data_IF_749880328513
#
_entry.id   IF_749880328513
#
_cell.length_a   1.000
_cell.length_b   1.000
_cell.length_c   1.000
_cell.angle_alpha   90.00
_cell.angle_beta   90.00
_cell.angle_gamma   90.00
#
_symmetry.space_group_name_H-M   'P 1'
#
loop_
_entity.id
_entity.type
_entity.pdbx_description
1 polymer ?
#
# COMPACT_ATOMS: atom_id res chain seq x y z
N UNK A 1 22.69 13.44 -9.39
CA UNK A 1 22.32 12.35 -9.79
C UNK A 1 22.32 12.32 -11.46
N UNK A 2 22.49 12.32 -12.63
CA UNK A 2 21.58 12.37 -13.80
C UNK A 2 20.32 11.66 -14.11
N UNK A 3 19.36 11.23 -14.46
CA UNK A 3 18.54 10.71 -14.75
C UNK A 3 18.82 9.39 -15.67
N UNK A 4 19.71 9.13 -16.02
CA UNK A 4 20.07 7.91 -16.67
C UNK A 4 20.95 6.96 -15.30
N UNK A 5 21.77 7.83 -14.66
CA UNK A 5 21.68 6.75 -13.57
C UNK A 5 20.99 6.62 -12.14
N UNK A 6 19.91 7.30 -12.49
CA UNK A 6 18.81 6.84 -11.59
C UNK A 6 18.17 5.70 -12.02
N UNK A 7 17.59 5.94 -13.29
CA UNK A 7 17.40 4.91 -13.95
C UNK A 7 17.75 3.40 -13.75
N UNK A 8 18.88 3.54 -13.85
CA UNK A 8 19.85 2.34 -13.87
C UNK A 8 20.28 1.70 -12.24
N UNK A 9 20.25 2.77 -11.20
CA UNK A 9 19.47 2.68 -10.05
C UNK A 9 18.39 1.29 -9.75
N UNK A 10 17.44 2.13 -10.26
CA UNK A 10 16.04 1.74 -10.14
C UNK A 10 16.22 0.03 -10.78
N UNK A 11 16.88 0.39 -11.94
CA UNK A 11 16.83 -1.25 -12.97
C UNK A 11 17.78 -2.42 -11.51
N UNK A 12 18.90 -1.73 -11.03
CA UNK A 12 19.77 -2.73 -9.99
C UNK A 12 18.88 -3.25 -8.87
N UNK A 13 18.04 -1.96 -8.25
CA UNK A 13 17.24 -1.79 -7.27
C UNK A 13 16.07 -3.39 -7.58
N UNK A 14 15.51 -2.98 -8.47
CA UNK A 14 14.50 -4.04 -9.10
C UNK A 14 15.28 -5.76 -9.20
N UNK A 15 16.29 -5.35 -9.99
CA UNK A 15 16.90 -7.29 -9.70
C UNK A 15 17.34 -7.21 -8.08
N UNK A 16 17.62 -6.09 -7.03
CA UNK A 16 17.80 -7.24 -5.72
C UNK A 16 16.47 -7.58 -5.34
N UNK A 17 15.78 -6.96 -5.57
CA UNK A 17 14.36 -7.38 -4.88
C UNK A 17 13.33 -8.65 -5.68
N UNK A 18 14.41 -9.06 -6.61
CA UNK A 18 13.36 -10.21 -6.88
C UNK A 18 14.12 -11.35 -6.70
N UNK A 19 15.68 -11.00 -6.20
CA UNK A 19 16.51 -11.54 -5.76
C UNK A 19 16.41 -11.81 -4.11
N UNK A 20 15.81 -11.05 -3.42
CA UNK A 20 14.83 -10.61 -2.32
C UNK A 20 14.24 -11.79 -2.25
N UNK A 21 13.03 -11.66 -2.71
CA UNK A 21 12.57 -12.44 -2.76
C UNK A 21 11.97 -13.85 -2.99
N UNK A 22 13.62 -14.51 -4.20
CA UNK A 22 13.65 -15.53 -4.55
C UNK A 22 14.54 -16.47 -3.45
N UNK A 23 15.55 -15.52 -2.60
CA UNK A 23 16.54 -15.79 -1.62
C UNK A 23 15.58 -16.16 -0.30
N UNK A 24 14.22 -15.64 -0.13
CA UNK A 24 13.33 -15.50 1.35
C UNK A 24 12.51 -16.86 1.10
N UNK A 25 12.35 -17.49 0.27
CA UNK A 25 11.62 -18.70 -0.58
C UNK A 25 12.24 -19.97 0.11
N UNK A 26 13.78 -19.76 0.52
CA UNK A 26 14.85 -20.75 0.90
C UNK A 26 15.15 -21.11 2.29
N UNK A 27 14.83 -21.74 3.24
CA UNK A 27 15.68 -21.26 4.50
C UNK A 27 17.04 -21.41 4.21
N UNK A 28 17.65 -21.93 3.32
CA UNK A 28 19.31 -21.83 3.15
C UNK A 28 19.75 -20.48 2.67
N UNK A 29 19.10 -20.00 1.80
CA UNK A 29 18.98 -18.72 1.29
C UNK A 29 18.85 -17.58 1.87
N UNK A 30 17.61 -17.53 3.02
CA UNK A 30 17.06 -16.71 3.56
C UNK A 30 17.63 -15.33 3.95
N UNK A 31 18.85 -15.94 4.48
CA UNK A 31 20.06 -14.61 5.37
C UNK A 31 20.22 -13.49 3.71
N UNK A 32 21.11 -14.13 2.64
CA UNK A 32 21.41 -13.74 1.51
C UNK A 32 20.21 -12.60 0.94
N UNK A 33 18.78 -13.49 1.07
CA UNK A 33 17.49 -13.02 -0.02
C UNK A 33 17.31 -11.47 1.01
N UNK A 34 17.61 -11.41 2.41
CA UNK A 34 17.23 -10.27 3.26
C UNK A 34 18.43 -9.34 2.92
N UNK A 35 19.67 -9.55 2.70
CA UNK A 35 20.52 -8.95 2.31
C UNK A 35 20.12 -8.04 0.98
N UNK A 36 20.05 -8.81 0.17
CA UNK A 36 19.35 -8.13 -1.48
C UNK A 36 18.14 -7.64 -1.13
N UNK A 37 17.60 -7.49 -0.05
CA UNK A 37 16.14 -6.58 -0.04
C UNK A 37 16.82 -5.03 0.77
N UNK A 38 17.84 -5.23 1.96
CA UNK A 38 18.24 -4.31 2.10
C UNK A 38 19.28 -3.42 1.25
N UNK A 39 20.04 -3.93 0.54
CA UNK A 39 21.24 -3.22 -0.55
C UNK A 39 20.16 -2.72 -1.61
N UNK A 40 19.24 -3.60 -2.08
CA UNK A 40 17.78 -2.89 -2.94
C UNK A 40 17.43 -1.36 -2.27
N UNK A 41 16.83 -2.12 -1.01
CA UNK A 41 16.10 -1.08 -0.63
C UNK A 41 17.19 0.70 -0.20
N UNK A 42 18.27 0.50 -0.02
CA UNK A 42 19.40 1.57 0.36
C UNK A 42 19.42 2.30 -1.11
N UNK A 43 20.05 1.04 -2.06
CA UNK A 43 19.94 1.91 -3.68
C UNK A 43 18.64 2.76 -3.73
N UNK A 44 17.63 2.15 -4.03
CA UNK A 44 16.32 3.01 -4.40
C UNK A 44 16.23 4.30 -3.50
N UNK A 45 16.13 4.20 -2.18
CA UNK A 45 16.20 5.91 -1.43
C UNK A 45 17.56 6.43 -1.75
N UNK A 46 18.37 6.44 -2.01
CA UNK A 46 19.43 6.93 -2.39
C UNK A 46 19.64 7.07 -4.06
N UNK A 47 19.45 6.52 -4.59
CA UNK A 47 18.62 7.08 -5.96
C UNK A 47 17.55 8.40 -6.24
N UNK A 48 16.74 8.14 -5.24
CA UNK A 48 15.56 8.76 -5.28
C UNK A 48 16.45 10.25 -4.29
N UNK A 49 16.76 10.28 -3.54
CA UNK A 49 17.31 11.17 -2.49
C UNK A 49 18.19 12.16 -3.31
N UNK A 50 19.04 11.25 -4.17
CA UNK A 50 19.95 12.62 -4.91
C UNK A 50 19.20 12.28 -6.93
N UNK A 51 18.22 12.35 -6.68
CA UNK A 51 17.48 12.20 -8.25
C UNK A 51 17.22 13.41 -8.32
N UNK A 52 17.11 13.89 -9.93
CA UNK A 52 16.83 15.10 -10.53
C UNK A 52 15.70 15.72 -9.77
N UNK A 53 14.64 14.73 -9.53
CA UNK A 53 13.00 15.64 -8.92
C UNK A 53 13.63 16.34 -7.75
N UNK A 54 14.52 16.12 -6.76
CA UNK A 54 15.16 16.34 -5.51
C UNK A 54 15.71 17.85 -5.37
N UNK A 55 14.77 18.89 -5.07
CA UNK A 55 15.46 20.53 -4.79
C UNK A 55 16.30 20.31 -3.59
N UNK A 56 17.39 21.21 -3.58
CA UNK A 56 18.39 21.72 -2.37
C UNK A 56 17.41 22.13 -1.20
N UNK A 57 16.50 22.62 -1.78
CA UNK A 57 15.06 22.96 -0.19
C UNK A 57 14.18 22.17 0.30
N UNK A 58 14.12 20.63 -0.77
CA UNK A 58 13.43 19.62 -0.53
C UNK A 58 14.27 18.98 0.63
N UNK A 59 15.73 18.61 0.62
CA UNK A 59 16.38 17.95 0.71
C UNK A 59 16.08 17.67 2.50
N UNK A 60 16.04 18.70 3.47
CA UNK A 60 16.42 18.91 4.72
C UNK A 60 14.74 17.96 4.94
N UNK A 61 14.25 18.41 4.45
CA UNK A 61 12.43 17.69 4.87
C UNK A 61 12.52 16.09 4.68
N UNK A 62 12.97 15.56 3.59
CA UNK A 62 13.55 14.20 3.07
C UNK A 62 14.25 13.58 4.22
N UNK A 63 15.59 14.18 4.52
CA UNK A 63 16.25 13.58 6.17
C UNK A 63 15.72 13.90 6.71
N UNK A 64 14.39 14.58 7.26
CA UNK A 64 13.92 14.71 9.02
C UNK A 64 12.70 13.81 8.58
N UNK A 65 11.98 13.44 8.20
CA UNK A 65 11.24 12.39 7.78
C UNK A 65 11.65 11.27 7.81
N UNK A 66 12.94 11.04 7.05
CA UNK A 66 13.31 9.80 7.29
C UNK A 66 14.34 9.29 8.54
N UNK A 67 14.69 10.36 8.97
CA UNK A 67 15.36 9.91 10.50
C UNK A 67 14.41 9.77 11.57
N UNK A 68 12.99 10.52 11.75
CA UNK A 68 11.86 10.08 12.24
C UNK A 68 10.93 8.54 12.18
N UNK A 69 10.82 8.30 10.52
CA UNK A 69 10.18 7.13 10.21
C UNK A 69 11.24 5.77 10.50
N UNK A 70 12.78 6.05 10.38
CA UNK A 70 13.80 5.18 11.01
C UNK A 70 13.69 5.00 12.14
N UNK A 71 14.05 6.03 12.92
CA UNK A 71 13.74 5.70 14.35
C UNK A 71 12.57 5.03 15.33
N UNK A 72 11.48 5.93 14.48
CA UNK A 72 10.23 4.59 15.34
C UNK A 72 10.06 3.52 14.64
N UNK A 73 10.25 3.13 13.44
CA UNK A 73 10.54 1.82 13.27
C UNK A 73 11.60 0.82 13.68
N UNK A 74 12.66 1.33 13.74
CA UNK A 74 13.87 0.36 14.88
C UNK A 74 13.67 0.39 16.26
N UNK A 75 12.82 1.62 16.54
CA UNK A 75 12.06 0.95 18.02
C UNK A 75 11.16 0.27 18.04
N UNK A 76 10.22 0.28 17.41
CA UNK A 76 9.30 -0.78 16.65
C UNK A 76 10.16 -2.35 16.92
N UNK A 77 10.90 -2.35 16.26
CA UNK A 77 11.18 -4.01 15.63
C UNK A 77 11.93 -4.12 16.69
N UNK A 78 12.77 -3.40 17.82
CA UNK A 78 13.55 -4.43 18.75
C UNK A 78 12.91 -4.19 19.88
N UNK A 79 11.47 -3.78 19.99
CA UNK A 79 10.83 -3.76 21.22
C UNK A 79 9.15 -4.95 21.52
N UNK A 80 9.34 -4.92 20.01
CA UNK A 80 8.45 -6.02 19.82
C UNK A 80 8.43 -7.74 20.09
N UNK A 81 7.32 -8.40 20.81
CA UNK A 81 7.93 -9.69 21.13
C UNK A 81 7.33 -10.95 19.96
N UNK A 82 7.97 -11.37 19.87
CA UNK A 82 8.20 -12.77 18.10
C UNK A 82 6.64 -13.22 18.25
N UNK A 83 5.60 -12.80 19.14
CA UNK A 83 4.21 -13.73 19.71
C UNK A 83 3.32 -12.27 19.20
N UNK A 84 3.63 -11.27 18.82
CA UNK A 84 3.17 -10.38 18.64
C UNK A 84 3.73 -10.10 17.06
N UNK A 85 4.65 -10.57 16.31
CA UNK A 85 5.07 -10.13 15.01
C UNK A 85 3.80 -10.16 14.27
N UNK A 86 2.86 -11.24 14.18
CA UNK A 86 1.25 -10.73 13.06
C UNK A 86 0.65 -9.03 13.22
N UNK A 87 0.84 -8.60 14.53
CA UNK A 87 -0.60 -7.39 14.38
C UNK A 87 0.64 -6.03 14.62
N UNK A 88 2.11 -6.42 14.76
CA UNK A 88 3.10 -5.13 14.22
C UNK A 88 3.04 -5.32 12.33
N UNK A 89 3.27 -6.84 12.09
CA UNK A 89 2.86 -6.75 10.50
C UNK A 89 1.62 -5.92 9.87
N UNK A 90 0.74 -6.05 10.49
CA UNK A 90 -0.78 -5.87 9.99
C UNK A 90 -0.45 -4.19 10.41
N UNK A 91 0.30 -3.53 11.36
CA UNK A 91 0.58 -2.13 11.60
C UNK A 91 1.14 -1.68 10.36
N UNK A 92 2.51 -2.31 9.89
CA UNK A 92 3.05 -1.90 9.19
C UNK A 92 2.42 -1.71 7.47
N UNK A 93 1.38 -2.43 7.13
CA UNK A 93 0.92 -2.19 6.02
C UNK A 93 -0.54 -1.03 5.83
N UNK A 94 -0.83 -1.00 7.37
CA UNK A 94 -1.51 0.65 7.20
C UNK A 94 -0.59 1.61 6.74
N UNK A 95 1.14 1.73 7.73
CA UNK A 95 1.63 2.93 7.03
C UNK A 95 1.74 3.42 5.26
N UNK A 96 1.95 1.74 4.65
CA UNK A 96 2.03 1.44 3.44
C UNK A 96 0.67 2.24 2.35
N UNK A 97 -0.23 1.92 3.07
CA UNK A 97 -1.79 2.36 2.79
C UNK A 97 -1.98 3.69 2.59
N UNK A 98 -1.68 4.35 3.77
CA UNK A 98 -1.57 5.64 4.37
C UNK A 98 -0.46 6.59 3.51
N UNK A 99 0.85 6.17 3.14
CA UNK A 99 1.86 6.52 2.48
C UNK A 99 0.77 6.44 0.89
N UNK A 100 0.35 5.64 0.08
CA UNK A 100 0.00 5.73 -1.36
C UNK A 100 -1.54 6.72 -0.87
N UNK A 101 -1.81 7.14 0.02
CA UNK A 101 -3.05 8.15 0.05
C UNK A 101 -2.00 8.91 -0.25
N UNK A 102 -1.56 9.61 0.91
CA UNK A 102 -0.95 10.69 0.81
C UNK A 102 -0.04 10.88 0.02
N UNK A 103 0.85 10.30 -0.98
CA UNK A 103 1.16 10.53 -2.13
C UNK A 103 -0.03 10.90 -2.86
N UNK A 104 -1.18 10.30 -3.32
CA UNK A 104 -2.25 10.07 -4.03
C UNK A 104 -2.56 11.46 -3.87
N UNK A 105 -2.91 12.03 -2.77
CA UNK A 105 -3.71 13.34 -2.45
C UNK A 105 -2.50 14.57 -2.75
N UNK A 106 -0.99 14.21 -2.45
CA UNK A 106 -0.20 15.31 -3.00
C UNK A 106 0.06 15.29 -4.45
N UNK A 107 0.04 14.46 -5.26
CA UNK A 107 0.23 14.33 -6.35
C UNK A 107 -0.93 14.81 -7.08
N UNK A 108 -2.75 15.13 -6.37
CA UNK A 108 -3.69 15.58 -7.24
C UNK A 108 -3.76 17.47 -7.45
N UNK A 109 -2.52 17.38 -5.90
CA UNK A 109 -2.83 18.62 -5.60
C UNK A 109 -1.32 19.92 -6.45
N UNK A 110 -0.45 18.69 -6.89
CA UNK A 110 0.66 19.29 -7.93
C UNK A 110 0.11 19.47 -9.04
N UNK A 111 0.59 21.14 -9.07
CA UNK A 111 0.24 22.25 -10.46
C UNK A 111 1.66 22.33 -11.16
N UNK A 112 2.56 21.40 -10.95
CA UNK A 112 3.85 21.75 -11.61
C UNK A 112 3.44 20.77 -12.51
N UNK A 113 2.85 19.64 -12.42
CA UNK A 113 2.87 18.48 -13.23
C UNK A 113 1.74 18.91 -15.07
N UNK A 114 2.47 19.17 -16.06
CA UNK A 114 1.65 19.72 -17.09
C UNK A 114 1.19 18.29 -18.00
N UNK A 115 0.49 17.84 -18.35
CA UNK A 115 0.32 17.19 -19.21
C UNK A 115 -0.15 17.40 -20.45
N UNK A 116 0.49 16.92 -21.44
CA UNK A 116 0.69 17.14 -23.31
C UNK A 116 -0.92 17.14 -23.59
N UNK A 117 -1.57 15.99 -23.27
CA UNK A 117 -2.90 15.46 -23.66
C UNK A 117 -3.98 15.67 -22.44
N UNK A 118 -5.04 15.91 -22.67
CA UNK A 118 -5.92 14.86 -22.28
C UNK A 118 -6.49 13.86 -21.91
N UNK A 119 -5.67 13.15 -22.88
CA UNK A 119 -6.03 11.35 -22.62
C UNK A 119 -5.30 11.22 -20.98
N UNK A 120 -3.54 11.13 -21.01
CA UNK A 120 -2.54 11.59 -20.10
C UNK A 120 -3.15 11.71 -18.58
N UNK A 121 -3.58 13.18 -18.69
CA UNK A 121 -4.27 13.66 -17.38
C UNK A 121 -5.50 12.90 -17.23
N UNK A 122 -6.31 12.15 -18.06
CA UNK A 122 -7.35 11.02 -17.48
C UNK A 122 -6.79 9.89 -17.12
N UNK A 123 -5.63 9.75 -17.95
CA UNK A 123 -4.98 8.41 -17.18
C UNK A 123 -4.53 8.82 -15.43
N UNK A 124 -3.83 9.29 -15.64
CA UNK A 124 -3.21 9.94 -14.03
C UNK A 124 -3.97 10.31 -12.94
N UNK A 125 -5.68 10.80 -13.06
CA UNK A 125 -6.28 11.26 -11.87
C UNK A 125 -6.61 9.78 -11.96
N UNK A 126 -7.35 8.72 -13.24
CA UNK A 126 -7.39 7.65 -12.55
C UNK A 126 -6.79 6.73 -11.89
N UNK A 127 -5.57 7.17 -11.97
CA UNK A 127 -4.14 6.16 -11.18
C UNK A 127 -4.46 7.07 -9.52
N UNK A 128 -4.58 8.02 -9.40
CA UNK A 128 -4.87 8.35 -8.39
C UNK A 128 -5.90 8.14 -7.48
N UNK A 129 -7.39 8.40 -8.51
CA UNK A 129 -8.50 7.62 -7.67
C UNK A 129 -8.25 5.91 -7.46
N UNK A 130 -7.77 5.05 -7.86
CA UNK A 130 -7.42 4.04 -7.31
C UNK A 130 -6.45 4.00 -6.86
N UNK A 131 -5.27 4.64 -6.51
CA UNK A 131 -4.15 4.34 -5.66
C UNK A 131 -4.56 5.03 -4.48
N UNK A 132 -5.29 5.92 -4.18
CA UNK A 132 -5.44 6.19 -2.66
C UNK A 132 -7.23 5.26 -2.34
N UNK A 133 -8.37 5.11 -3.11
CA UNK A 133 -8.64 3.82 -2.35
C UNK A 133 -8.28 2.26 -2.38
N UNK A 134 -7.30 1.97 -2.74
CA UNK A 134 -6.53 0.55 -2.53
C UNK A 134 -6.10 1.07 -0.98
N UNK A 135 -5.40 2.00 -1.12
CA UNK A 135 -4.74 2.47 0.15
C UNK A 135 -5.21 2.87 1.15
N UNK A 136 -6.48 3.61 1.38
CA UNK A 136 -7.25 3.70 2.38
C UNK A 136 -8.00 2.45 2.86
N UNK A 137 -8.60 1.25 1.81
CA UNK A 137 -8.95 0.19 2.25
C UNK A 137 -8.27 -0.89 3.06
N UNK A 138 -6.72 -0.52 2.52
CA UNK A 138 -5.40 -0.92 3.16
C UNK A 138 -5.12 -0.30 4.32
N UNK A 139 -4.98 0.92 4.43
CA UNK A 139 -4.67 1.51 5.87
C UNK A 139 -5.62 1.04 6.94
N UNK A 140 -7.18 1.44 7.01
CA UNK A 140 -8.41 0.89 7.53
C UNK A 140 -8.27 -0.57 8.04
N UNK A 141 -8.54 -1.38 7.17
CA UNK A 141 -8.44 -2.50 7.01
C UNK A 141 -7.41 -3.37 8.40
N UNK A 142 -5.68 -2.82 7.67
CA UNK A 142 -4.97 -3.27 8.53
C UNK A 142 -4.64 -2.57 10.09
N UNK A 143 -5.73 -1.60 10.20
CA UNK A 143 -5.90 -1.14 11.60
C UNK A 143 -6.71 -2.23 12.38
N UNK A 144 -7.72 -2.55 11.86
CA UNK A 144 -8.71 -2.88 12.80
C UNK A 144 -8.22 -4.13 12.59
N UNK A 145 -7.17 -4.83 11.88
CA UNK A 145 -7.04 -6.46 11.70
C UNK A 145 -5.80 -6.07 13.18
N UNK A 146 -4.88 -5.53 13.12
CA UNK A 146 -4.21 -5.06 14.35
C UNK A 146 -4.92 -5.03 15.43
N UNK A 147 -5.89 -4.13 15.59
CA UNK A 147 -6.52 -4.35 16.72
C UNK A 147 -7.24 -5.69 17.33
N UNK A 148 -7.55 -6.20 16.34
CA UNK A 148 -8.19 -7.89 16.72
C UNK A 148 -7.07 -8.89 17.10
N UNK A 149 -6.13 -8.44 16.80
CA UNK A 149 -4.67 -9.58 16.78
C UNK A 149 -3.88 -8.95 18.53
N UNK A 150 -4.17 -7.62 18.55
CA UNK A 150 -3.71 -7.10 19.88
C UNK A 150 -4.85 -7.26 21.01
N UNK A 151 -5.76 -7.90 20.00
CA UNK A 151 -7.27 -7.61 21.47
C UNK A 151 -7.52 -6.65 22.13
N UNK A 152 -7.47 -4.93 21.59
CA UNK A 152 -7.75 -4.21 21.84
C UNK A 152 -9.09 -4.33 21.02
N UNK A 153 -9.49 -4.60 20.05
CA UNK A 153 -11.22 -5.45 19.39
C UNK A 153 -10.95 -6.80 19.60
N UNK A 154 -12.80 -7.13 19.71
CA UNK A 154 -13.11 -8.29 20.28
C UNK A 154 -12.82 -8.94 18.76
N UNK A 155 -12.17 -10.45 19.28
CA UNK A 155 -12.14 -11.60 17.94
C UNK A 155 -13.75 -11.97 17.25
N UNK A 156 -14.58 -11.50 18.04
CA UNK A 156 -15.95 -12.18 17.32
C UNK A 156 -16.44 -11.26 15.93
N UNK A 157 -16.42 -12.00 14.94
CA UNK A 157 -16.87 -11.45 13.89
C UNK A 157 -18.35 -10.56 14.25
N UNK A 158 -18.18 -9.21 13.76
CA UNK A 158 -19.49 -8.56 13.63
C UNK A 158 -20.05 -8.10 12.34
N UNK A 159 -21.10 -9.11 12.26
CA UNK A 159 -22.31 -9.63 11.49
C UNK A 159 -23.36 -8.19 11.17
N UNK A 160 -23.32 -6.81 10.54
CA UNK A 160 -24.04 -5.93 10.64
C UNK A 160 -25.27 -6.76 9.45
N UNK A 161 -26.39 -5.92 9.60
CA UNK A 161 -27.46 -6.61 8.92
C UNK A 161 -27.06 -6.36 7.21
N UNK A 162 -27.67 -6.83 6.85
CA UNK A 162 -27.23 -6.40 4.98
C UNK A 162 -26.26 -6.07 4.52
N UNK A 163 -25.04 -6.88 5.67
CA UNK A 163 -23.32 -6.48 4.89
C UNK A 163 -23.01 -6.75 3.64
N UNK A 164 -23.59 -7.50 2.56
CA UNK A 164 -22.92 -7.87 1.29
C UNK A 164 -24.22 -6.60 0.60
N UNK A 165 -25.24 -5.82 0.69
CA UNK A 165 -25.56 -4.95 0.13
C UNK A 165 -25.09 -3.74 0.52
N UNK A 166 -24.88 -3.46 1.78
CA UNK A 166 -23.96 -2.24 2.42
C UNK A 166 -22.89 -2.37 1.40
N UNK A 167 -21.63 -2.91 1.56
CA UNK A 167 -20.59 -3.33 0.71
C UNK A 167 -20.62 -3.11 -0.84
N UNK A 168 -21.98 -3.49 -1.57
CA UNK A 168 -22.48 -3.31 -3.08
C UNK A 168 -22.60 -1.98 -2.96
N UNK A 169 -23.54 -1.25 -2.11
CA UNK A 169 -23.80 -0.21 -2.51
C UNK A 169 -22.55 0.86 -2.10
N UNK A 170 -21.62 0.65 -1.55
CA UNK A 170 -20.12 1.41 -1.29
C UNK A 170 -19.42 1.30 -2.29
N UNK A 171 -19.31 0.50 -3.18
CA UNK A 171 -18.78 0.11 -4.18
C UNK A 171 -19.10 0.81 -5.32
N UNK A 172 -20.57 0.63 -5.61
CA UNK A 172 -21.55 1.77 -6.58
C UNK A 172 -21.32 2.93 -6.57
N UNK A 173 -21.12 3.27 -5.26
CA UNK A 173 -21.18 5.06 -4.78
C UNK A 173 -19.85 5.13 -5.22
N UNK A 174 -18.50 4.57 -4.45
CA UNK A 174 -16.90 4.86 -5.49
C UNK A 174 -17.01 4.87 -7.08
N UNK A 175 -17.75 4.12 -7.59
CA UNK A 175 -17.88 3.65 -8.78
C UNK A 175 -18.52 5.31 -9.55
N UNK A 176 -19.72 5.60 -9.06
CA UNK A 176 -20.19 7.06 -9.79
C UNK A 176 -19.04 7.97 -9.21
N UNK A 177 -18.75 8.23 -8.11
CA UNK A 177 -17.94 9.00 -7.61
C UNK A 177 -16.92 9.19 -8.82
N UNK A 178 -16.18 8.20 -8.92
CA UNK A 178 -14.99 8.35 -9.87
C UNK A 178 -15.58 8.77 -11.12
N UNK A 179 -17.00 8.19 -11.55
CA UNK A 179 -16.94 8.83 -13.10
C UNK A 179 -17.07 10.58 -13.05
N UNK A 180 -17.52 11.15 -11.27
CA UNK A 180 -17.64 12.20 -11.41
C UNK A 180 -16.57 13.04 -11.43
N UNK A 181 -15.84 12.30 -10.67
CA UNK A 181 -14.41 13.00 -10.49
C UNK A 181 -13.65 12.93 -11.98
N UNK A 182 -13.65 12.12 -12.56
CA UNK A 182 -13.02 12.85 -13.99
C UNK A 182 -14.00 13.16 -15.30
N UNK A 183 -15.16 13.66 -14.60
CA UNK A 183 -15.58 14.97 -15.75
C UNK A 183 -15.79 15.99 -15.00
N UNK A 184 -15.01 16.15 -13.80
CA UNK A 184 -15.13 17.83 -13.22
C UNK A 184 -14.04 18.48 -13.98
N UNK A 185 -14.38 19.63 -14.19
CA UNK A 185 -13.18 20.60 -14.41
C UNK A 185 -12.67 21.90 -13.29
N UNK A 186 -13.55 21.38 -12.22
CA UNK A 186 -13.09 22.35 -10.46
C UNK A 186 -11.83 21.48 -9.88
N UNK A 187 -10.89 21.48 -9.72
CA UNK A 187 -9.89 20.87 -8.81
C UNK A 187 -10.89 20.93 -7.68
N UNK A 188 -11.75 21.97 -6.92
CA UNK A 188 -12.23 22.14 -5.71
C UNK A 188 -12.98 21.26 -5.31
N UNK A 189 -14.17 21.19 -6.26
CA UNK A 189 -15.17 19.54 -6.91
C UNK A 189 -14.15 18.51 -6.70
N UNK A 190 -13.58 18.60 -7.78
CA UNK A 190 -12.19 16.91 -7.42
C UNK A 190 -11.99 16.56 -6.42
N UNK A 191 -11.10 17.50 -5.87
CA UNK A 191 -10.76 17.28 -4.38
C UNK A 191 -11.68 16.86 -3.21
N UNK A 192 -12.93 17.37 -3.24
CA UNK A 192 -14.55 16.99 -2.32
C UNK A 192 -14.41 15.67 -2.57
N UNK A 193 -14.67 15.46 -4.15
CA UNK A 193 -14.65 13.55 -4.47
C UNK A 193 -13.94 12.87 -4.15
N UNK A 194 -12.63 13.37 -4.31
CA UNK A 194 -11.38 12.08 -3.65
C UNK A 194 -11.17 11.71 -2.10
N UNK A 195 -11.93 13.03 -1.48
CA UNK A 195 -11.80 13.12 0.13
C UNK A 195 -13.38 12.09 0.04
N UNK A 196 -14.39 12.25 -0.26
CA UNK A 196 -15.77 11.54 0.09
C UNK A 196 -15.70 9.58 -0.97
N UNK A 197 -14.80 9.81 -1.47
CA UNK A 197 -14.66 8.63 -2.15
C UNK A 197 -13.60 7.84 -0.59
N UNK A 198 -12.23 8.17 -0.36
CA UNK A 198 -11.71 8.20 0.88
C UNK A 198 -12.55 7.65 1.98
N UNK A 199 -13.46 8.44 2.77
CA UNK A 199 -14.28 8.50 3.18
C UNK A 199 -14.81 7.24 3.39
N UNK A 200 -15.19 6.97 2.23
CA UNK A 200 -16.11 5.49 2.28
C UNK A 200 -15.05 4.41 2.00
N UNK A 201 -13.99 4.26 1.39
CA UNK A 201 -13.00 3.68 1.30
C UNK A 201 -12.39 3.18 2.61
N UNK A 202 -12.23 4.04 3.71
CA UNK A 202 -11.76 3.70 5.07
C UNK A 202 -12.79 3.40 6.15
N UNK A 203 -14.22 3.50 5.43
CA UNK A 203 -15.54 2.85 5.99
C UNK A 203 -15.49 1.46 4.83
N UNK A 204 -15.15 1.39 4.11
CA UNK A 204 -15.44 -0.26 3.37
C UNK A 204 -14.29 -1.31 3.98
N UNK A 205 -12.84 -0.71 3.83
CA UNK A 205 -12.19 -1.51 5.19
C UNK A 205 -12.21 -1.89 6.24
N UNK A 206 -12.81 -1.11 7.16
CA UNK A 206 -13.18 -1.07 8.33
C UNK A 206 -14.36 -2.13 8.64
N UNK A 207 -15.02 -2.06 7.49
CA UNK A 207 -16.61 -2.97 7.65
C UNK A 207 -15.96 -4.48 7.02
N UNK A 208 -15.26 -4.42 6.04
CA UNK A 208 -14.80 -5.77 6.12
C UNK A 208 -13.89 -6.49 6.77
N UNK A 209 -13.30 -6.01 7.27
CA UNK A 209 -12.15 -6.73 8.19
C UNK A 209 -13.08 -6.77 9.65
N UNK A 210 -13.60 -5.98 10.15
CA UNK A 210 -14.72 -6.16 10.98
C UNK A 210 -15.68 -7.37 11.16
N UNK A 211 -16.21 -8.04 9.80
CA UNK A 211 -16.69 -8.88 9.58
C UNK A 211 -16.14 -9.90 9.74
N UNK A 212 -14.77 -9.75 10.10
CA UNK A 212 -14.18 -11.69 9.99
C UNK A 212 -13.15 -11.80 11.52
N UNK A 213 -13.17 -13.27 11.11
CA UNK A 213 -12.83 -13.79 12.92
C UNK A 213 -11.48 -13.79 13.13
N UNK A 214 -11.06 -13.71 14.44
CA UNK A 214 -10.13 -13.56 14.99
C UNK A 214 -8.94 -14.83 14.47
N UNK A 215 -9.66 -15.87 14.70
CA UNK A 215 -9.20 -17.25 13.89
C UNK A 215 -8.75 -16.98 12.28
N UNK A 216 -9.05 -16.32 11.28
CA UNK A 216 -8.78 -15.73 9.98
C UNK A 216 -8.00 -14.75 9.50
N UNK A 217 -8.13 -14.02 11.24
CA UNK A 217 -7.24 -12.64 10.66
C UNK A 217 -5.32 -13.02 10.30
N UNK A 218 -5.01 -14.05 10.46
CA UNK A 218 -3.72 -14.33 9.44
C UNK A 218 -3.27 -14.54 8.28
N UNK A 219 -4.86 -14.85 7.36
CA UNK A 219 -5.03 -14.88 6.25
C UNK A 219 -5.37 -13.77 5.59
N UNK A 220 -6.37 -12.32 6.55
CA UNK A 220 -6.77 -10.85 6.18
C UNK A 220 -5.26 -10.33 6.56
N UNK A 221 -4.37 -10.02 6.75
CA UNK A 221 -3.04 -9.94 7.50
C UNK A 221 -1.95 -10.20 5.70
N UNK A 222 -2.43 -11.16 5.10
CA UNK A 222 -1.84 -11.40 4.02
C UNK A 222 -2.32 -10.88 2.81
N UNK A 223 -3.88 -10.80 2.77
CA UNK A 223 -4.07 -10.27 1.79
C UNK A 223 -4.51 -8.79 1.80
N UNK A 224 -4.31 -8.39 2.97
CA UNK A 224 -3.55 -6.76 3.09
C UNK A 224 -2.08 -6.04 2.79
N UNK A 225 -1.50 -7.09 2.77
CA UNK A 225 -0.42 -7.33 2.29
C UNK A 225 -0.45 -7.17 0.48
N UNK A 226 -0.89 -8.08 0.04
CA UNK A 226 -1.49 -7.76 -1.46
C UNK A 226 -2.03 -6.79 -2.11
N UNK A 227 -2.62 -6.11 -1.00
CA UNK A 227 -3.11 -4.77 -1.61
C UNK A 227 -2.61 -3.79 -1.35
N UNK A 228 -1.42 -3.72 -0.13
CA UNK A 228 -0.51 -3.04 0.16
C UNK A 228 0.72 -2.84 -1.55
N UNK A 229 1.13 -3.91 -1.49
CA UNK A 229 1.81 -4.18 -3.33
C UNK A 229 1.04 -3.33 -4.34
N UNK A 230 -0.38 -4.03 -4.35
CA UNK A 230 -0.96 -3.12 -5.41
C UNK A 230 -0.94 -1.37 -5.39
N UNK A 231 -1.39 -0.96 -4.32
CA UNK A 231 -1.32 0.27 -4.10
C UNK A 231 0.37 1.00 -4.06
N UNK A 232 1.15 0.12 -3.74
CA UNK A 232 2.20 0.62 -4.35
C UNK A 232 2.83 0.44 -6.13
N UNK A 233 2.51 -0.44 -6.56
CA UNK A 233 2.20 -0.21 -7.71
C UNK A 233 1.42 1.15 -8.44
N UNK A 234 0.48 1.31 -7.97
CA UNK A 234 -0.44 2.34 -8.70
C UNK A 234 0.08 3.95 -8.24
N UNK A 235 0.81 3.70 -6.85
CA UNK A 235 1.89 4.87 -7.10
C UNK A 235 2.78 4.96 -7.86
N UNK A 236 3.63 3.89 -8.02
CA UNK A 236 4.22 3.80 -9.23
C UNK A 236 3.93 4.37 -10.79
N UNK A 237 2.73 4.05 -11.34
CA UNK A 237 2.09 4.45 -12.10
C UNK A 237 2.25 5.95 -12.06
N UNK A 238 1.71 6.48 -11.00
CA UNK A 238 1.23 7.87 -10.98
C UNK A 238 2.51 8.69 -10.67
N UNK A 239 3.54 7.79 -10.52
CA UNK A 239 4.92 9.04 -10.12
C UNK A 239 5.78 8.38 -11.54
N UNK A 240 5.38 7.47 -12.35
CA UNK A 240 5.94 7.42 -13.27
C UNK A 240 7.11 6.55 -12.94
N UNK A 241 7.07 5.58 -12.07
CA UNK A 241 8.76 5.20 -11.32
C UNK A 241 8.34 3.57 -11.64
N UNK A 242 9.38 2.88 -12.18
CA UNK A 242 9.61 1.80 -12.74
C UNK A 242 9.39 0.72 -11.64
N UNK A 243 10.72 1.44 -10.97
CA UNK A 243 10.92 0.50 -9.43
C UNK A 243 9.51 0.46 -8.43
N UNK A 244 8.69 1.16 -8.28
CA UNK A 244 7.91 1.46 -7.65
C UNK A 244 6.52 0.21 -8.11
N UNK A 245 6.45 0.09 -9.75
CA UNK A 245 5.87 -0.79 -10.40
C UNK A 245 5.98 -2.12 -10.03
N UNK A 246 7.75 -2.34 -10.53
CA UNK A 246 8.01 -3.63 -10.46
C UNK A 246 7.49 -4.62 -8.66
N UNK A 247 8.27 -3.09 -8.19
CA UNK A 247 7.82 -4.18 -6.50
C UNK A 247 6.92 -3.89 -6.04
N UNK A 248 5.71 -2.92 -6.70
CA UNK A 248 4.68 -3.21 -6.08
C UNK A 248 3.92 -4.35 -6.37
N UNK A 249 4.21 -4.54 -7.73
CA UNK A 249 2.96 -6.18 -8.08
C UNK A 249 4.46 -7.49 -7.90
N UNK A 250 5.63 -7.28 -7.50
CA UNK A 250 5.72 -8.46 -6.85
C UNK A 250 5.82 -8.88 -5.24
N UNK A 251 5.30 -7.99 -4.84
CA UNK A 251 4.81 -7.75 -3.06
C UNK A 251 2.83 -8.00 -3.43
N UNK A 252 3.06 -7.84 -4.52
CA UNK A 252 0.97 -7.74 -4.30
C UNK A 252 0.94 -9.50 -4.77
N UNK A 253 1.24 -9.69 -5.46
CA UNK A 253 1.50 -11.64 -6.42
C UNK A 253 1.22 -12.33 -5.23
N UNK A 254 2.63 -11.78 -4.39
CA UNK A 254 3.12 -13.14 -3.49
C UNK A 254 2.52 -12.97 -2.27
N UNK A 255 1.74 -11.54 -1.54
CA UNK A 255 0.66 -11.56 -0.67
C UNK A 255 -0.52 -12.73 -0.83
N UNK A 256 -1.17 -12.11 -2.70
CA UNK A 256 -2.36 -12.88 -2.72
C UNK A 256 -1.73 -14.83 -3.44
N UNK A 257 -0.32 -14.89 -3.53
CA UNK A 257 -0.30 -16.86 -3.61
C UNK A 257 -0.03 -16.99 -2.31
N UNK A 258 0.20 -16.32 -1.02
CA UNK A 258 0.63 -16.95 0.35
C UNK A 258 -0.65 -16.90 0.92
N UNK A 259 -2.05 -15.43 0.39
CA UNK A 259 -3.17 -16.04 0.80
C UNK A 259 -3.96 -17.46 0.79
N UNK A 260 -3.65 -17.68 -0.69
CA UNK A 260 -4.13 -18.70 -0.89
C UNK A 260 -3.66 -19.83 -0.32
N UNK A 261 -2.49 -19.61 -0.09
CA UNK A 261 -1.46 -21.30 0.35
C UNK A 261 -1.88 -20.95 1.85
N UNK A 262 -2.30 -20.33 2.50
CA UNK A 262 -2.75 -20.26 3.93
C UNK A 262 -4.20 -20.29 4.06
N UNK A 263 -5.10 -20.15 2.86
CA UNK A 263 -6.34 -20.51 3.36
C UNK A 263 -6.54 -22.19 2.65
N UNK A 264 -5.60 -22.94 2.21
CA UNK A 264 -5.46 -24.72 2.07
C UNK A 264 -5.09 -25.09 3.06
N UNK A 265 -4.00 -24.67 3.55
CA UNK A 265 -3.27 -24.93 5.12
C UNK A 265 -4.09 -25.11 6.02
N UNK A 266 -5.63 -24.38 6.36
CA UNK A 266 -6.10 -23.98 7.17
C UNK A 266 -7.28 -24.82 6.89
N UNK A 267 -7.84 -25.52 5.93
CA UNK A 267 -8.97 -26.56 4.89
C UNK A 267 -9.81 -24.95 5.09
N UNK A 268 -10.02 -23.92 4.01
CA UNK A 268 -10.75 -23.10 4.17
C UNK A 268 -10.75 -22.53 3.05
N UNK A 269 -11.92 -22.52 2.51
CA UNK A 269 -12.06 -21.40 1.09
C UNK A 269 -12.07 -19.93 1.40
N UNK A 270 -11.58 -19.59 0.13
CA UNK A 270 -10.77 -17.87 0.37
C UNK A 270 -11.88 -17.35 0.24
N UNK A 271 -13.27 -17.79 -0.54
CA UNK A 271 -14.47 -16.70 -0.13
C UNK A 271 -15.21 -17.40 0.92
N UNK A 272 -14.69 -18.14 1.37
CA UNK A 272 -15.42 -18.52 3.19
C UNK A 272 -15.20 -17.81 4.43
N UNK A 273 -13.77 -17.16 3.84
CA UNK A 273 -12.70 -15.74 4.90
C UNK A 273 -13.21 -14.42 4.96
N UNK A 274 -13.82 -14.32 3.60
CA UNK A 274 -13.84 -12.87 2.90
C UNK A 274 -15.94 -12.70 3.04
#
# INVERSE_FOLDING_TARGET
MTSSMATVSYIGATILFILSLGGLAHPETARRGNLFGMIGMALAVIATVFGPQVSAGGLPWIIIALLIGAGVGLYAAKKVQMTQMPELVALMHSLVGLAACLVGFASYIDTSTVFPTAAEKTIHEVEIYIGIFIGAVTFSGSLIAFGKLSGKIGGKPLLLPARHILNLVGLVLVILLGNWFLNTHSTGVGMTLLLLMTVIALAFGVHMVMAIGGADMPVVVSMLNSYSGWAAAATGFMLSNDLLIVVGALVGSSGAILSYIMCRAMNRNFLSVI
#
